data_IF_948507957168
#
_entry.id   IF_948507957168
#
_cell.length_a   1.000
_cell.length_b   1.000
_cell.length_c   1.000
_cell.angle_alpha   90.00
_cell.angle_beta   90.00
_cell.angle_gamma   90.00
#
_symmetry.space_group_name_H-M   'P 1'
#
loop_
_entity.id
_entity.type
_entity.pdbx_description
1 polymer ?
#
# COMPACT_ATOMS: atom_id res chain seq x y z
N UNK A 1 -3.97 -18.77 -3.29
CA UNK A 1 -3.85 -17.31 -2.96
C UNK A 1 -2.15 -17.10 -3.68
N UNK A 2 -2.21 -16.26 -4.78
CA UNK A 2 -0.87 -15.80 -5.35
C UNK A 2 -0.02 -15.25 -4.72
N UNK A 3 0.85 -15.69 -4.62
CA UNK A 3 2.20 -15.15 -3.76
C UNK A 3 2.68 -13.82 -4.16
N UNK A 4 2.48 -12.70 -3.57
CA UNK A 4 2.85 -11.46 -4.19
C UNK A 4 4.32 -11.33 -2.94
N UNK A 5 5.47 -11.26 -4.09
CA UNK A 5 6.78 -10.69 -3.55
C UNK A 5 6.44 -9.28 -3.11
N UNK A 6 6.87 -8.74 -1.84
CA UNK A 6 6.96 -7.65 -1.40
C UNK A 6 6.74 -7.22 0.16
N UNK A 7 7.40 -6.08 0.57
CA UNK A 7 7.00 -5.63 1.71
C UNK A 7 5.44 -5.48 2.03
N UNK A 8 4.81 -5.25 3.14
CA UNK A 8 3.53 -4.64 3.76
C UNK A 8 3.95 -3.10 3.67
N UNK A 9 2.79 -2.67 3.52
CA UNK A 9 2.96 -0.93 4.27
C UNK A 9 3.01 -1.05 5.42
N UNK A 10 2.67 -1.55 6.20
CA UNK A 10 2.78 -1.69 7.51
C UNK A 10 4.37 -1.55 7.84
N UNK A 11 5.06 -2.50 7.05
CA UNK A 11 6.88 -2.89 7.46
C UNK A 11 7.35 -1.03 6.66
N UNK A 12 6.45 -0.92 5.69
CA UNK A 12 7.64 0.22 5.57
C UNK A 12 7.10 1.52 6.06
N UNK A 13 5.99 2.02 7.07
CA UNK A 13 5.62 2.55 7.89
C UNK A 13 6.29 2.35 8.80
N UNK A 14 6.76 1.11 9.53
CA UNK A 14 8.02 1.51 10.68
C UNK A 14 9.58 1.87 10.08
N UNK A 15 9.86 1.31 8.77
CA UNK A 15 11.08 1.51 8.72
C UNK A 15 11.30 3.00 8.11
N UNK A 16 10.05 3.81 7.97
CA UNK A 16 10.35 5.39 7.37
C UNK A 16 10.10 6.10 8.27
N UNK A 17 9.08 5.71 9.36
CA UNK A 17 8.10 6.10 10.37
C UNK A 17 6.93 6.83 9.85
N UNK A 18 6.69 7.51 9.01
CA UNK A 18 5.99 8.42 7.88
C UNK A 18 6.50 8.12 6.60
N UNK A 19 5.54 8.76 5.73
CA UNK A 19 5.31 8.79 4.29
C UNK A 19 5.27 10.95 3.96
N UNK A 20 6.39 11.48 3.16
CA UNK A 20 5.46 12.38 2.73
C UNK A 20 4.01 12.10 2.13
N UNK A 21 3.05 13.85 2.07
CA UNK A 21 1.91 13.84 1.64
C UNK A 21 1.54 13.31 0.39
N UNK A 22 2.95 12.91 -0.70
CA UNK A 22 2.60 12.92 -1.98
C UNK A 22 2.34 11.51 -1.73
N UNK A 23 3.72 10.52 -1.23
CA UNK A 23 3.39 9.65 -1.17
C UNK A 23 2.75 8.95 -0.75
N UNK A 24 1.83 9.51 0.35
CA UNK A 24 0.69 8.91 1.11
C UNK A 24 -0.58 8.94 0.29
N UNK A 25 -0.97 10.10 -0.29
CA UNK A 25 -1.66 10.32 -1.25
C UNK A 25 -2.07 8.96 -2.40
N UNK A 26 -0.59 9.27 -3.16
CA UNK A 26 -0.06 7.67 -4.18
C UNK A 26 -0.71 6.43 -3.79
N UNK A 27 -0.27 6.05 -2.48
CA UNK A 27 -0.84 4.85 -1.72
C UNK A 27 -1.98 4.39 -2.09
N UNK A 28 -2.83 5.67 -0.94
CA UNK A 28 -4.15 5.95 -0.58
C UNK A 28 -4.90 6.16 -2.04
N UNK A 29 -4.74 6.61 -3.31
CA UNK A 29 -5.60 6.53 -4.66
C UNK A 29 -5.59 4.95 -5.02
N UNK A 30 -4.24 4.20 -4.81
CA UNK A 30 -4.26 2.86 -5.60
C UNK A 30 -4.64 2.05 -4.44
N UNK A 31 -4.87 1.80 -3.47
CA UNK A 31 -6.03 0.87 -2.37
C UNK A 31 -7.04 1.67 -2.80
N UNK A 32 -7.53 1.99 -2.81
CA UNK A 32 -8.80 2.97 -3.11
C UNK A 32 -9.41 2.34 -4.92
N UNK A 33 -9.01 2.60 -5.68
CA UNK A 33 -8.94 2.25 -6.71
C UNK A 33 -9.10 0.31 -7.09
N UNK A 34 -8.18 -0.41 -6.02
CA UNK A 34 -8.04 -1.51 -6.13
C UNK A 34 -9.61 -1.88 -4.99
N UNK A 35 -9.62 -1.42 -4.11
CA UNK A 35 -11.11 -1.41 -3.45
C UNK A 35 -12.29 -1.43 -4.14
N UNK A 36 -12.42 -0.36 -4.87
CA UNK A 36 -13.16 -0.20 -6.10
C UNK A 36 -13.80 -1.24 -6.83
N UNK A 37 -12.36 -1.63 -7.23
CA UNK A 37 -12.95 -2.44 -8.22
C UNK A 37 -13.29 -3.77 -7.65
N UNK A 38 -12.27 -4.43 -6.45
CA UNK A 38 -13.70 -5.29 -5.36
C UNK A 38 -14.94 -4.90 -5.01
N UNK A 39 -15.10 -4.04 -5.16
CA UNK A 39 -16.97 -3.27 -4.56
C UNK A 39 -17.63 -3.53 -5.76
N UNK A 40 -17.27 -3.09 -7.20
CA UNK A 40 -17.56 -3.67 -8.17
C UNK A 40 -18.47 -5.17 -8.35
N UNK A 41 -17.57 -5.90 -8.05
CA UNK A 41 -17.77 -7.24 -7.71
C UNK A 41 -18.28 -7.69 -7.35
N UNK A 42 -18.68 -6.81 -6.06
CA UNK A 42 -19.49 -7.33 -4.82
C UNK A 42 -18.34 -7.97 -3.56
N UNK A 43 -17.52 -7.48 -3.79
CA UNK A 43 -16.77 -8.05 -2.91
C UNK A 43 -16.53 -7.17 -1.36
N UNK A 44 -16.91 -7.29 -0.23
CA UNK A 44 -16.16 -6.57 1.01
C UNK A 44 -14.97 -7.10 1.27
N UNK A 45 -13.98 -6.32 1.09
CA UNK A 45 -12.50 -6.98 1.99
C UNK A 45 -12.35 -7.03 3.65
N UNK A 46 -13.03 -6.14 4.19
CA UNK A 46 -13.25 -6.38 5.85
C UNK A 46 -12.28 -6.43 6.51
N UNK A 47 -10.96 -6.54 5.95
CA UNK A 47 -9.64 -6.57 6.85
C UNK A 47 -8.79 -5.36 6.61
N UNK A 48 -8.99 -4.14 6.06
CA UNK A 48 -8.36 -3.07 5.92
C UNK A 48 -7.15 -2.58 6.27
N UNK A 49 -6.26 -2.70 6.15
CA UNK A 49 -4.92 -2.70 7.43
C UNK A 49 -3.78 -2.52 6.77
N UNK A 50 -2.80 -1.74 7.34
CA UNK A 50 -1.25 -1.49 6.31
C UNK A 50 -0.78 -3.07 6.06
N UNK A 51 -1.17 -4.01 6.85
CA UNK A 51 -0.30 -5.51 6.87
C UNK A 51 -1.01 -6.06 5.84
N UNK A 52 -2.18 -6.08 5.61
CA UNK A 52 -2.90 -6.23 3.91
C UNK A 52 -3.13 -6.01 2.59
N UNK A 53 -1.84 -4.54 2.71
CA UNK A 53 -1.55 -4.02 2.00
C UNK A 53 -0.09 -4.29 1.37
N UNK A 54 0.41 -4.90 0.09
CA UNK A 54 1.48 -5.16 -0.13
C UNK A 54 2.02 -4.48 -1.12
N UNK A 55 3.78 -4.15 -1.07
CA UNK A 55 4.14 -3.51 -2.57
C UNK A 55 4.59 -4.61 -3.39
N UNK A 56 4.02 -4.26 -4.68
CA UNK A 56 4.88 -5.17 -5.82
C UNK A 56 6.24 -4.90 -6.43
N UNK A 57 6.15 -5.51 -7.74
CA UNK A 57 7.24 -5.04 -8.52
C UNK A 57 6.77 -3.77 -9.83
N UNK A 58 5.48 -3.42 -9.50
CA UNK A 58 4.88 -2.65 -10.31
C UNK A 58 4.48 -0.97 -9.40
N UNK A 59 4.76 -1.46 -8.19
CA UNK A 59 4.38 -0.83 -7.07
C UNK A 59 5.43 -0.47 -6.25
N UNK A 60 7.03 -0.28 -6.53
CA UNK A 60 7.81 -0.87 -5.59
C UNK A 60 7.86 0.37 -4.13
N UNK A 61 8.65 -0.22 -3.30
CA UNK A 61 8.17 0.67 -1.84
C UNK A 61 9.15 2.11 -2.11
N UNK A 62 8.27 2.58 -0.99
CA UNK A 62 8.77 4.47 -0.96
C UNK A 62 10.51 4.44 -0.55
N UNK A 63 11.46 5.02 -1.18
CA UNK A 63 12.74 5.74 -0.90
C UNK A 63 12.72 6.03 0.23
N UNK A 64 13.92 5.70 1.21
CA UNK A 64 13.84 6.51 2.39
C UNK A 64 14.27 8.29 2.55
N UNK A 65 13.24 8.99 2.73
CA UNK A 65 13.65 10.24 2.24
C UNK A 65 15.09 10.86 2.88
N UNK A 66 16.29 11.52 2.14
CA UNK A 66 17.11 11.76 3.00
C UNK A 66 16.48 13.18 2.95
N UNK A 67 16.63 12.93 4.34
CA UNK A 67 16.70 14.74 5.07
C UNK A 67 18.07 15.17 5.36
N UNK A 68 18.34 16.41 4.50
CA UNK A 68 19.55 17.56 4.25
C UNK A 68 20.18 17.31 5.72
#
# INVERSE_FOLDING_TARGET
>A
MEYVPGPTLRHELERLGSFQLGTALDICDQVLQGLAAAHRAGIIHRDIKPENILFDDACPPPSPVRLP
#
